data_IF_974794832665
#
_entry.id   IF_974794832665
#
_cell.length_a   1.000
_cell.length_b   1.000
_cell.length_c   1.000
_cell.angle_alpha   90.00
_cell.angle_beta   90.00
_cell.angle_gamma   90.00
#
_symmetry.space_group_name_H-M   'P 1'
#
loop_
_entity.id
_entity.type
_entity.pdbx_description
1 polymer ?
#
# COMPACT_ATOMS: atom_id res chain seq x y z
N UNK A 1 -18.26 22.89 -17.76
CA UNK A 1 -17.04 22.31 -17.57
C UNK A 1 -16.59 21.47 -16.69
N UNK A 2 -16.63 20.11 -16.54
CA UNK A 2 -16.91 19.49 -15.17
C UNK A 2 -15.34 19.58 -14.87
N UNK A 3 -15.31 19.92 -13.40
CA UNK A 3 -14.15 20.17 -12.91
C UNK A 3 -13.83 18.56 -12.17
N UNK A 4 -12.83 17.65 -13.44
CA UNK A 4 -12.60 16.31 -12.89
C UNK A 4 -11.95 16.41 -11.45
N UNK A 5 -12.70 16.09 -10.17
CA UNK A 5 -12.24 15.64 -9.33
C UNK A 5 -10.86 15.16 -8.97
N UNK A 6 -9.49 15.51 -9.10
CA UNK A 6 -8.30 15.05 -9.30
C UNK A 6 -7.91 13.92 -7.96
N UNK A 7 -9.05 12.79 -8.14
CA UNK A 7 -8.61 11.34 -7.07
C UNK A 7 -7.08 11.24 -7.20
N UNK A 8 -6.48 11.56 -5.64
CA UNK A 8 -5.24 11.49 -5.94
C UNK A 8 -4.84 10.10 -5.61
N UNK A 9 -4.63 9.92 -6.75
CA UNK A 9 -3.57 8.43 -7.34
C UNK A 9 -3.10 7.61 -6.12
N UNK A 10 -3.12 7.27 -5.14
CA UNK A 10 -2.71 6.69 -3.84
C UNK A 10 -1.24 5.66 -5.22
N UNK A 11 -0.18 6.15 -5.34
CA UNK A 11 1.06 5.00 -5.36
C UNK A 11 1.58 4.24 -3.94
N UNK A 12 1.80 2.71 -4.89
CA UNK A 12 2.28 1.99 -3.64
C UNK A 12 3.44 1.09 -4.41
N UNK A 13 4.90 1.34 -4.01
CA UNK A 13 5.64 0.45 -4.38
C UNK A 13 6.01 -1.14 -3.72
N UNK A 14 5.74 -2.01 -4.32
CA UNK A 14 5.96 -3.49 -3.44
C UNK A 14 6.99 -4.10 -3.71
N UNK A 15 7.81 -4.35 -2.64
CA UNK A 15 8.37 -5.61 -3.35
C UNK A 15 9.23 -6.65 -2.72
N UNK A 16 8.35 -8.08 -3.54
CA UNK A 16 8.72 -8.75 -2.73
C UNK A 16 9.86 -9.40 -2.79
N UNK A 17 10.75 -10.08 -1.17
CA UNK A 17 11.86 -10.61 -1.46
C UNK A 17 11.64 -12.11 -1.58
N UNK A 18 10.88 -12.85 -0.96
CA UNK A 18 10.73 -14.23 -0.56
C UNK A 18 9.53 -14.43 -0.81
N UNK A 19 8.80 -15.82 -1.23
CA UNK A 19 7.74 -16.46 -1.23
C UNK A 19 7.82 -18.00 -0.99
N UNK A 20 8.26 -18.05 0.10
CA UNK A 20 8.69 -19.37 0.67
C UNK A 20 7.56 -19.73 1.63
N UNK A 21 6.97 -21.10 1.44
CA UNK A 21 5.96 -21.51 2.18
C UNK A 21 4.66 -20.88 1.66
N UNK A 22 4.54 -20.12 0.68
CA UNK A 22 3.35 -19.45 0.33
C UNK A 22 2.97 -18.30 0.68
N UNK A 23 4.02 -17.79 1.87
CA UNK A 23 4.13 -16.60 2.47
C UNK A 23 4.93 -15.46 1.65
N UNK A 24 4.07 -14.61 0.95
CA UNK A 24 4.62 -13.46 0.17
C UNK A 24 5.25 -12.47 1.80
N UNK A 25 6.89 -12.73 1.19
CA UNK A 25 7.22 -11.53 2.27
C UNK A 25 7.83 -10.69 1.79
N UNK A 26 8.18 -9.30 2.15
CA UNK A 26 8.49 -7.91 1.49
C UNK A 26 8.33 -6.55 2.01
N UNK A 27 9.03 -6.11 0.86
CA UNK A 27 8.16 -4.15 2.02
C UNK A 27 7.13 -3.89 0.68
N UNK A 28 6.65 -3.31 1.81
CA UNK A 28 5.60 -2.07 0.83
C UNK A 28 6.09 -0.53 1.27
N UNK A 29 6.04 0.52 0.35
CA UNK A 29 6.23 1.68 0.41
C UNK A 29 5.54 2.55 -0.16
N UNK A 30 4.70 3.62 0.45
CA UNK A 30 4.18 4.69 0.18
C UNK A 30 4.68 5.91 -0.04
N UNK A 31 4.81 5.57 -1.55
CA UNK A 31 5.11 6.80 -2.63
C UNK A 31 4.86 8.47 -2.17
N UNK A 32 3.49 8.60 -1.74
CA UNK A 32 2.84 9.72 -0.86
C UNK A 32 3.09 10.18 0.14
N UNK A 33 3.32 9.12 0.86
CA UNK A 33 3.63 9.79 2.53
C UNK A 33 5.45 9.29 2.82
N UNK A 34 6.26 8.85 1.59
CA UNK A 34 7.33 8.42 2.12
C UNK A 34 7.23 7.18 3.07
N UNK A 35 6.63 6.97 3.47
CA UNK A 35 6.93 5.86 4.42
C UNK A 35 6.88 4.07 3.87
N UNK A 36 7.67 3.70 4.33
CA UNK A 36 7.75 2.46 4.29
C UNK A 36 7.35 1.17 5.53
N UNK A 37 7.35 0.21 5.19
CA UNK A 37 6.88 -0.89 6.33
C UNK A 37 7.30 -2.48 5.37
N UNK A 38 7.49 -3.04 6.66
CA UNK A 38 7.97 -5.07 5.94
C UNK A 38 6.43 -5.32 6.13
N UNK A 39 6.00 -6.43 5.21
CA UNK A 39 5.12 -7.70 5.37
C UNK A 39 5.76 -8.27 5.22
N UNK A 40 5.19 -9.68 6.35
CA UNK A 40 5.31 -11.06 6.20
C UNK A 40 4.69 -11.63 5.66
N UNK A 41 3.48 -11.72 5.30
CA UNK A 41 2.18 -12.11 4.47
C UNK A 41 2.18 -11.67 3.79
N UNK A 42 0.99 -12.06 2.26
CA UNK A 42 -0.12 -11.71 1.33
C UNK A 42 -1.13 -10.86 2.25
N UNK A 43 -1.72 -11.55 3.32
CA UNK A 43 -2.60 -10.88 3.88
C UNK A 43 -2.72 -9.91 5.00
N UNK A 44 -1.37 -9.63 5.21
CA UNK A 44 0.04 -8.62 6.22
C UNK A 44 -0.34 -7.12 4.86
N UNK A 45 -0.16 -7.43 3.65
CA UNK A 45 0.11 -6.46 2.64
C UNK A 45 -1.10 -6.14 2.66
N UNK A 46 -2.08 -6.62 2.05
CA UNK A 46 -3.61 -6.14 2.02
C UNK A 46 -3.96 -5.24 3.24
N UNK A 47 -4.00 -5.76 4.56
CA UNK A 47 -4.38 -4.75 5.58
C UNK A 47 -3.20 -3.56 5.65
N UNK A 48 -2.22 -3.81 5.32
CA UNK A 48 -1.24 -2.18 5.38
C UNK A 48 -2.17 -1.46 4.11
N UNK A 49 -2.54 -2.37 2.85
CA UNK A 49 -3.13 -1.19 2.03
C UNK A 49 -3.93 -0.29 2.32
N UNK A 50 -4.91 -1.38 2.92
CA UNK A 50 -6.40 -1.06 3.30
C UNK A 50 -6.68 -0.40 4.37
N UNK A 51 -5.34 -0.36 5.66
CA UNK A 51 -5.36 0.93 6.44
C UNK A 51 -4.92 2.33 5.96
N UNK A 52 -4.05 2.03 4.96
CA UNK A 52 -3.48 3.56 4.06
C UNK A 52 -4.62 4.17 3.19
N UNK A 53 -5.65 2.81 2.57
CA UNK A 53 -6.76 3.64 2.32
C UNK A 53 -7.68 4.15 3.17
N UNK A 54 -7.87 3.15 4.46
CA UNK A 54 -8.80 4.37 4.89
C UNK A 54 -8.13 6.05 6.27
N UNK A 55 -7.14 5.29 6.01
CA UNK A 55 -6.42 6.81 7.19
C UNK A 55 -6.45 7.70 6.56
N UNK A 56 -6.72 7.95 5.11
CA UNK A 56 -6.95 9.29 4.01
C UNK A 56 -8.57 10.23 4.05
N UNK A 57 -9.15 9.32 4.48
CA UNK A 57 -10.68 9.65 4.18
C UNK A 57 -11.17 10.48 5.17
N UNK A 58 -9.87 10.76 6.49
CA UNK A 58 -10.62 11.38 7.41
C UNK A 58 -10.18 12.40 7.52
N UNK A 59 -9.56 13.21 6.99
CA UNK A 59 -8.90 14.03 6.59
C UNK A 59 -10.07 15.39 5.81
#
# INVERSE_FOLDING_TARGET
MSMKQSKKDKSFMIVIKDTQNASWQGTIEWLDQNKKQHFRSALEMIKLIDSAVENDSQT
#
